data_IF_671075236654
#
_entry.id   IF_671075236654
#
_cell.length_a   1.000
_cell.length_b   1.000
_cell.length_c   1.000
_cell.angle_alpha   90.00
_cell.angle_beta   90.00
_cell.angle_gamma   90.00
#
_symmetry.space_group_name_H-M   'P 1'
#
loop_
_entity.id
_entity.type
_entity.pdbx_description
1 polymer ?
#
# COMPACT_ATOMS: atom_id res chain seq x y z
N UNK A 1 3.27 -22.26 20.26
CA UNK A 1 2.78 -22.11 19.47
C UNK A 1 3.65 -21.24 18.36
N UNK A 2 3.77 -22.21 17.02
CA UNK A 2 5.07 -22.42 16.33
C UNK A 2 5.52 -20.62 15.54
N UNK A 3 6.71 -20.43 15.72
CA UNK A 3 7.60 -19.30 15.05
C UNK A 3 7.99 -20.51 13.68
N UNK A 4 7.17 -20.35 13.00
CA UNK A 4 6.69 -21.16 11.55
C UNK A 4 6.99 -19.44 10.40
N UNK A 5 8.95 -19.51 10.60
CA UNK A 5 10.03 -18.71 9.50
C UNK A 5 8.58 -18.43 8.64
N UNK A 6 8.80 -17.00 9.34
CA UNK A 6 7.53 -15.97 8.81
C UNK A 6 7.78 -15.38 7.75
N UNK A 7 7.92 -15.27 6.50
CA UNK A 7 7.47 -14.37 5.52
C UNK A 7 6.99 -13.38 5.70
N UNK A 8 7.33 -12.30 5.69
CA UNK A 8 6.31 -11.03 5.85
C UNK A 8 5.61 -10.44 4.20
N UNK A 9 4.59 -10.19 4.62
CA UNK A 9 3.69 -10.58 2.97
C UNK A 9 2.89 -9.32 2.89
N UNK A 10 3.90 -8.12 2.53
CA UNK A 10 2.79 -6.55 2.55
C UNK A 10 2.12 -6.64 1.51
N UNK A 11 1.99 -7.81 0.72
CA UNK A 11 1.21 -7.57 -0.75
C UNK A 11 0.03 -8.14 -0.49
N UNK A 12 0.04 -9.61 0.42
CA UNK A 12 -0.76 -10.24 0.89
C UNK A 12 -1.90 -10.35 1.28
N UNK A 13 -0.77 -10.36 3.20
CA UNK A 13 -1.65 -10.30 4.07
C UNK A 13 -1.43 -8.95 4.31
N UNK A 14 -3.36 -8.60 5.30
CA UNK A 14 -3.86 -7.64 5.87
C UNK A 14 -2.96 -7.56 6.87
N UNK A 15 -2.43 -8.55 7.34
CA UNK A 15 -1.84 -7.75 9.12
C UNK A 15 -0.20 -7.52 9.12
N UNK A 16 0.25 -7.84 8.29
CA UNK A 16 1.78 -7.40 7.61
C UNK A 16 1.66 -5.70 6.91
N UNK A 17 0.76 -5.63 6.26
CA UNK A 17 0.70 -4.37 5.55
C UNK A 17 -0.31 -3.32 6.64
N UNK A 18 -0.52 -3.29 7.00
CA UNK A 18 -1.90 -3.01 7.85
C UNK A 18 -1.13 -1.81 8.70
N UNK A 19 0.04 -2.19 9.32
CA UNK A 19 1.00 -0.88 10.03
C UNK A 19 1.00 0.10 9.18
N UNK A 20 1.67 -0.24 8.34
CA UNK A 20 2.07 0.57 6.83
C UNK A 20 1.08 1.41 6.55
N UNK A 21 -0.06 1.12 6.22
CA UNK A 21 -1.03 1.71 5.58
C UNK A 21 -1.48 2.80 6.74
N UNK A 22 -2.11 2.49 7.96
CA UNK A 22 -2.51 3.05 9.20
C UNK A 22 -0.95 4.18 8.92
N UNK A 23 -0.18 4.03 9.32
CA UNK A 23 1.18 5.11 9.79
C UNK A 23 1.56 6.21 8.64
N UNK A 24 1.42 5.23 7.60
CA UNK A 24 1.36 6.56 6.50
C UNK A 24 0.16 7.09 5.74
N UNK A 25 -1.09 7.04 6.48
CA UNK A 25 -2.28 7.44 6.12
C UNK A 25 -2.81 7.47 4.84
N UNK A 26 -2.35 6.24 4.38
CA UNK A 26 -2.48 5.77 2.76
C UNK A 26 -4.18 5.02 2.74
N UNK A 27 -5.03 5.77 2.41
CA UNK A 27 -6.43 5.77 1.84
C UNK A 27 -6.56 4.66 0.89
N UNK A 28 -7.51 3.62 0.84
CA UNK A 28 -7.76 3.02 0.18
C UNK A 28 -9.63 2.53 -0.13
N UNK A 29 -9.56 2.99 -1.71
CA UNK A 29 -10.89 2.87 -2.15
C UNK A 29 -11.39 1.97 -2.79
N UNK A 30 -12.57 1.12 -2.82
CA UNK A 30 -12.75 0.21 -3.47
C UNK A 30 -13.66 0.79 -4.99
N UNK A 31 -13.32 0.07 -6.08
CA UNK A 31 -14.03 0.43 -7.14
C UNK A 31 -13.78 2.00 -7.45
N UNK A 32 -12.25 2.44 -7.64
CA UNK A 32 -12.16 3.37 -8.03
C UNK A 32 -12.38 3.87 -9.58
N UNK A 33 -11.95 3.44 -10.56
CA UNK A 33 -11.98 3.74 -11.91
C UNK A 33 -13.50 3.00 -12.41
N UNK A 34 -12.84 1.55 -12.23
CA UNK A 34 -14.22 0.19 -12.52
C UNK A 34 -14.06 -0.89 -11.27
N UNK A 35 -15.48 -1.25 -11.45
CA UNK A 35 -15.84 -2.39 -10.83
C UNK A 35 -13.95 -3.17 -10.52
N UNK A 36 -14.15 -3.92 -9.31
CA UNK A 36 -13.08 -4.93 -9.04
C UNK A 36 -11.78 -4.22 -8.91
N UNK A 37 -11.20 -2.82 -9.29
CA UNK A 37 -10.19 -2.52 -9.23
C UNK A 37 -10.22 -1.46 -7.83
N UNK A 38 -9.25 -1.64 -7.42
CA UNK A 38 -8.39 -0.58 -5.52
C UNK A 38 -7.59 0.10 -6.13
N UNK A 39 -8.23 1.52 -5.61
CA UNK A 39 -7.35 2.42 -5.28
C UNK A 39 -6.73 2.68 -3.89
N UNK A 40 -4.84 3.29 -3.85
CA UNK A 40 -4.61 3.45 -2.97
C UNK A 40 -4.00 4.82 -3.56
N UNK A 41 -4.11 5.57 -2.23
CA UNK A 41 -3.64 7.25 -2.34
C UNK A 41 -3.36 7.75 -1.31
N UNK A 42 -2.51 8.77 -1.00
CA UNK A 42 -1.79 9.65 -0.05
C UNK A 42 -1.82 10.93 -0.97
N UNK A 43 -1.92 12.22 0.12
CA UNK A 43 -2.30 13.42 0.04
C UNK A 43 -0.56 13.12 -0.28
N UNK A 44 -0.13 14.67 -1.19
CA UNK A 44 -0.92 15.42 -2.15
C UNK A 44 -1.24 14.54 -3.22
N UNK A 45 -0.40 13.55 -3.65
CA UNK A 45 -0.27 13.69 -5.40
C UNK A 45 0.10 12.22 -5.63
N UNK A 46 0.46 11.28 -4.07
CA UNK A 46 0.73 9.84 -4.80
C UNK A 46 -0.99 9.40 -4.48
N UNK A 47 -0.86 8.24 -5.74
CA UNK A 47 -1.93 7.17 -6.19
C UNK A 47 -1.60 6.23 -6.79
N UNK A 48 -2.10 4.61 -6.81
CA UNK A 48 -1.89 3.71 -7.47
C UNK A 48 -3.37 2.62 -7.95
N UNK A 49 -3.65 2.42 -8.60
CA UNK A 49 -5.02 1.34 -8.70
C UNK A 49 -3.88 0.11 -9.20
N UNK A 50 -4.94 -1.11 -8.14
CA UNK A 50 -4.34 -2.43 -8.84
C UNK A 50 -5.77 -3.27 -8.05
N UNK A 51 -6.11 -4.29 -8.88
CA UNK A 51 -6.67 -5.63 -8.48
C UNK A 51 -6.70 -5.94 -6.94
N UNK A 52 -5.61 -5.83 -6.36
CA UNK A 52 -5.19 -5.95 -4.78
C UNK A 52 -5.17 -4.62 -3.91
N UNK A 53 -5.77 -4.32 -3.39
CA UNK A 53 -5.72 -3.41 -2.51
C UNK A 53 -4.29 -3.29 -1.54
N UNK A 54 -3.98 -4.28 -1.41
CA UNK A 54 -2.77 -4.10 -0.27
C UNK A 54 -1.73 -4.25 -1.55
N UNK A 55 -1.50 -4.50 -2.35
CA UNK A 55 -0.63 -4.35 -3.22
C UNK A 55 -0.26 -2.90 -4.09
N UNK A 56 -1.77 -2.47 -3.82
CA UNK A 56 -2.04 -0.88 -4.49
C UNK A 56 -0.94 0.21 -3.57
N UNK A 57 -1.47 -0.61 -2.19
CA UNK A 57 -1.18 0.56 -0.68
C UNK A 57 0.29 0.14 -1.27
N UNK A 58 1.15 -1.06 -1.21
CA UNK A 58 2.54 -0.92 -1.04
C UNK A 58 3.58 -0.14 -1.99
N UNK A 59 2.66 -0.05 -3.37
CA UNK A 59 3.26 0.87 -4.10
C UNK A 59 3.10 2.38 -3.79
N UNK A 60 1.92 2.81 -3.46
CA UNK A 60 2.03 4.25 -2.66
C UNK A 60 3.33 4.83 -1.79
N UNK A 61 3.11 3.07 -0.75
CA UNK A 61 4.56 3.55 0.24
C UNK A 61 5.57 3.37 -0.68
N UNK A 62 5.82 2.85 -1.55
CA UNK A 62 7.51 2.93 -2.54
C UNK A 62 7.24 4.41 -2.80
N UNK A 63 6.30 4.89 -3.69
CA UNK A 63 6.36 5.84 -3.95
C UNK A 63 6.59 7.38 -3.32
N UNK A 64 5.88 7.08 -1.47
CA UNK A 64 6.13 8.35 -0.49
C UNK A 64 8.49 7.69 -0.56
N UNK A 65 8.56 6.86 -0.18
CA UNK A 65 10.09 6.43 0.05
C UNK A 65 10.82 7.11 -1.62
N UNK A 66 10.14 6.98 -2.35
CA UNK A 66 11.16 7.73 -3.18
C UNK A 66 11.04 8.96 -3.91
N UNK A 67 10.20 9.49 -3.20
CA UNK A 67 9.90 11.15 -3.45
C UNK A 67 10.74 11.74 -2.08
N UNK A 68 11.50 10.74 -1.12
CA UNK A 68 12.26 11.76 -0.32
C UNK A 68 14.10 11.54 -0.75
N UNK A 69 14.07 10.60 -2.08
CA UNK A 69 15.21 11.12 -3.23
C UNK A 69 15.63 11.89 -3.94
N UNK A 70 14.98 13.60 -3.51
CA UNK A 70 15.51 14.38 -3.58
C UNK A 70 15.63 15.57 -3.37
N UNK A 71 16.96 15.35 -2.16
CA UNK A 71 18.12 16.41 -2.20
C UNK A 71 19.20 16.04 -2.82
N UNK A 72 18.97 17.16 -3.92
CA UNK A 72 20.26 17.20 -4.77
C UNK A 72 20.42 18.76 -4.62
#
# INVERSE_FOLDING_TARGET
MDLANGTVDYCNNPADAWPIIVENEIALISSWNEEGVWGATVAPWNSCEHTNPLRAAMIVFLQLNDAEKCDG
#
